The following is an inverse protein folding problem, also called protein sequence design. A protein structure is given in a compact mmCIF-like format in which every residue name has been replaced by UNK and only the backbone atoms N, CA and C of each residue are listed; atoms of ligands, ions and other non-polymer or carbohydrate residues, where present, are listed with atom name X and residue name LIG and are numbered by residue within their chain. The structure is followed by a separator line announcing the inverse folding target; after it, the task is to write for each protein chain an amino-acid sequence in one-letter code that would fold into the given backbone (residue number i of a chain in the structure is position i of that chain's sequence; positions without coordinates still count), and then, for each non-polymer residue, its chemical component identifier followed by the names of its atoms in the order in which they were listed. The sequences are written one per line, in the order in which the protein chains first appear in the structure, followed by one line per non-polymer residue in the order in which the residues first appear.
data_IF_898769903860
#
_entry.id   IF_898769903860
#
_cell.length_a   1.000
_cell.length_b   1.000
_cell.length_c   1.000
_cell.angle_alpha   90.00
_cell.angle_beta   90.00
_cell.angle_gamma   90.00
#
_symmetry.space_group_name_H-M   'P 1'
#
loop_
_entity.id
_entity.type
_entity.pdbx_description
1 polymer ?
#
# COMPACT_ATOMS: atom_id res chain seq x y z
N UNK A 1 21.46 22.98 45.55
CA UNK A 1 20.18 22.34 44.78
C UNK A 1 20.35 22.59 43.72
N UNK A 2 20.63 23.67 43.08
CA UNK A 2 20.73 24.09 41.70
C UNK A 2 21.76 22.92 40.62
N UNK A 3 22.35 22.20 41.74
CA UNK A 3 23.65 20.80 40.86
C UNK A 3 22.72 20.25 40.77
N UNK A 4 22.07 20.20 41.59
CA UNK A 4 21.17 18.38 41.69
C UNK A 4 20.22 18.38 40.34
N UNK A 5 19.45 19.52 39.19
CA UNK A 5 18.69 19.66 39.09
C UNK A 5 18.66 19.87 37.76
N UNK A 6 20.39 20.15 37.43
CA UNK A 6 21.22 19.61 35.89
C UNK A 6 21.41 18.51 35.68
N UNK A 7 21.40 17.47 36.68
CA UNK A 7 22.59 16.50 35.99
C UNK A 7 20.94 14.96 36.03
N UNK A 8 20.03 15.46 36.63
CA UNK A 8 18.62 14.69 36.47
C UNK A 8 18.65 15.25 34.72
N UNK A 9 17.99 16.48 34.25
CA UNK A 9 17.91 16.90 32.80
C UNK A 9 18.76 16.26 31.80
N UNK A 10 20.15 16.10 32.14
CA UNK A 10 20.83 14.89 31.50
C UNK A 10 20.78 13.83 31.03
N UNK A 11 20.28 13.16 32.16
CA UNK A 11 20.14 11.76 32.26
C UNK A 11 18.43 11.08 31.24
N UNK A 12 17.65 12.47 30.95
CA UNK A 12 16.47 12.11 30.72
C UNK A 12 16.68 12.34 29.22
N UNK A 13 17.49 13.08 28.50
CA UNK A 13 17.69 13.25 27.29
C UNK A 13 18.76 12.29 26.73
N UNK A 14 19.61 11.26 27.53
CA UNK A 14 20.41 10.17 27.16
C UNK A 14 19.51 8.91 26.72
N UNK A 15 18.35 8.68 27.66
CA UNK A 15 17.63 7.44 27.20
C UNK A 15 16.49 7.27 25.93
N UNK A 16 16.73 8.86 25.02
CA UNK A 16 15.86 8.50 23.85
C UNK A 16 16.84 8.15 22.74
N UNK A 17 17.93 7.80 22.77
CA UNK A 17 18.96 8.30 21.74
C UNK A 17 19.12 6.35 21.65
N UNK A 18 18.40 5.74 22.34
CA UNK A 18 18.79 3.93 22.01
C UNK A 18 17.68 3.81 20.73
N UNK A 19 18.30 3.48 19.97
CA UNK A 19 17.65 3.63 18.34
C UNK A 19 16.61 2.17 18.84
N UNK A 20 15.34 2.49 18.52
CA UNK A 20 14.31 1.59 18.35
C UNK A 20 14.97 0.53 17.63
N UNK A 21 14.60 -0.91 18.00
CA UNK A 21 14.67 -2.17 16.86
C UNK A 21 13.91 -1.61 16.18
N UNK A 22 14.38 -1.98 14.58
CA UNK A 22 13.91 -2.13 13.20
C UNK A 22 12.65 -2.33 13.18
N UNK A 23 11.48 -2.00 12.67
CA UNK A 23 9.86 -2.41 12.66
C UNK A 23 10.07 -3.85 11.51
N UNK A 24 9.42 -4.48 12.09
CA UNK A 24 9.55 -6.19 11.81
C UNK A 24 8.35 -5.86 10.97
N UNK A 25 8.09 -6.81 10.13
CA UNK A 25 6.92 -6.73 8.70
C UNK A 25 6.87 -7.78 8.67
N UNK A 26 5.59 -8.33 8.31
CA UNK A 26 4.71 -9.77 7.42
C UNK A 26 3.76 -9.92 6.01
N UNK A 27 4.12 -10.72 5.49
CA UNK A 27 2.94 -10.38 4.44
C UNK A 27 1.28 -10.61 4.90
N UNK A 28 0.80 -9.81 4.68
CA UNK A 28 -0.63 -10.29 4.67
C UNK A 28 -1.27 -10.55 3.28
N UNK A 29 -1.81 -11.54 3.39
CA UNK A 29 -2.33 -12.39 1.78
C UNK A 29 -3.71 -12.22 1.71
N UNK A 30 -4.08 -11.17 2.84
CA UNK A 30 -5.67 -10.95 2.97
C UNK A 30 -5.61 -9.50 2.00
N UNK A 31 -4.82 -9.38 1.87
CA UNK A 31 -4.59 -7.48 1.24
C UNK A 31 -3.94 -7.14 -0.04
N UNK A 32 -4.70 -6.95 -0.91
CA UNK A 32 -6.10 -6.01 -0.92
C UNK A 32 -6.90 -6.71 -1.18
N UNK A 33 -7.95 -6.73 -0.39
CA UNK A 33 -9.41 -7.33 -0.69
C UNK A 33 -9.67 -7.41 -2.06
N UNK A 34 -10.45 -8.58 -2.91
CA UNK A 34 -10.49 -8.93 -4.20
C UNK A 34 -11.41 -7.66 -5.02
N UNK A 35 -10.23 -6.95 -5.75
CA UNK A 35 -11.34 -5.85 -6.74
C UNK A 35 -12.64 -6.50 -7.84
N UNK A 36 -13.31 -5.48 -7.82
CA UNK A 36 -14.64 -5.40 -8.76
C UNK A 36 -14.60 -5.82 -9.49
N UNK A 37 -15.54 -6.20 -10.63
CA UNK A 37 -15.57 -6.39 -12.34
C UNK A 37 -14.26 -7.07 -12.86
N UNK A 38 -13.65 -7.70 -12.53
CA UNK A 38 -13.25 -8.99 -12.69
C UNK A 38 -12.20 -8.40 -12.76
N UNK A 39 -11.21 -7.31 -12.01
CA UNK A 39 -9.81 -6.66 -12.38
C UNK A 39 -8.96 -7.07 -11.79
N UNK A 40 -7.68 -7.18 -12.54
CA UNK A 40 -6.64 -7.05 -12.03
C UNK A 40 -5.46 -6.22 -12.62
N UNK A 41 -4.65 -5.75 -11.71
CA UNK A 41 -3.33 -4.61 -11.50
C UNK A 41 -2.43 -5.36 -12.34
N UNK A 42 -1.57 -4.51 -13.06
CA UNK A 42 -0.08 -4.34 -13.50
C UNK A 42 0.42 -3.89 -12.59
N UNK A 43 1.70 -3.78 -13.06
CA UNK A 43 2.71 -3.36 -12.39
C UNK A 43 2.34 -2.36 -11.70
N UNK A 44 2.92 -2.27 -10.17
CA UNK A 44 2.64 -1.21 -9.56
C UNK A 44 3.73 0.13 -9.54
N UNK A 45 3.11 1.31 -9.86
CA UNK A 45 4.39 2.20 -10.00
C UNK A 45 5.03 3.25 -8.84
N UNK A 46 3.87 3.43 -8.24
CA UNK A 46 3.95 4.15 -6.73
C UNK A 46 2.59 3.46 -6.29
N UNK A 47 3.19 4.31 -4.72
CA UNK A 47 2.43 4.06 -3.51
C UNK A 47 2.60 5.12 -2.74
N UNK A 48 1.50 5.59 -2.30
CA UNK A 48 1.05 6.74 -1.20
C UNK A 48 0.29 6.35 -0.04
N UNK A 49 0.29 7.12 1.01
CA UNK A 49 -0.34 7.19 2.21
C UNK A 49 -0.86 8.60 2.79
N UNK A 50 -2.13 9.21 2.01
CA UNK A 50 -2.50 9.96 2.69
C UNK A 50 -3.10 10.44 3.91
N UNK A 51 -3.62 11.54 4.71
CA UNK A 51 -4.32 12.16 5.87
C UNK A 51 -5.16 11.66 6.66
N UNK A 52 -6.01 10.80 5.95
CA UNK A 52 -7.22 9.60 6.04
C UNK A 52 -6.86 8.36 5.93
N UNK A 53 -5.09 7.85 6.09
CA UNK A 53 -4.90 7.06 6.14
C UNK A 53 -5.17 5.69 4.61
N UNK A 54 -5.99 6.47 3.96
CA UNK A 54 -6.04 5.22 2.07
C UNK A 54 -4.55 5.60 1.31
N UNK A 55 -4.66 4.25 0.86
CA UNK A 55 -3.14 3.87 0.37
C UNK A 55 -3.54 4.02 -0.83
N UNK A 56 -3.05 4.79 -1.58
CA UNK A 56 -2.97 5.11 -3.10
C UNK A 56 -2.03 4.37 -3.43
N UNK A 57 -2.71 3.57 -4.99
CA UNK A 57 -1.78 2.46 -5.71
C UNK A 57 -1.57 3.26 -6.97
N UNK A 58 -0.87 3.78 -7.78
CA UNK A 58 -0.40 4.02 -8.98
C UNK A 58 0.41 2.51 -9.86
N UNK A 59 -0.94 1.97 -10.86
CA UNK A 59 -0.72 0.83 -11.42
C UNK A 59 -0.50 1.18 -12.79
N UNK A 60 0.50 0.26 -13.69
CA UNK A 60 0.59 0.15 -14.85
C UNK A 60 -0.56 -0.85 -16.14
N UNK A 61 -1.59 -0.42 -16.12
CA UNK A 61 -2.42 -1.24 -16.46
C UNK A 61 -1.67 -1.95 -18.02
N UNK A 62 -1.18 -1.21 -18.82
CA UNK A 62 -0.35 -1.70 -20.17
C UNK A 62 0.78 -2.66 -20.35
N UNK A 63 0.88 -2.67 -18.81
CA UNK A 63 2.51 -4.31 -18.15
C UNK A 63 1.41 -5.72 -18.44
N UNK A 64 0.15 -5.56 -18.50
CA UNK A 64 -0.18 -6.63 -18.04
C UNK A 64 0.13 -7.29 -19.94
N UNK A 65 -0.20 -8.40 -19.70
CA UNK A 65 0.26 -9.64 -21.03
C UNK A 65 -1.15 -9.77 -21.79
N UNK A 66 -1.41 -10.26 -22.77
CA UNK A 66 -2.56 -10.65 -23.30
C UNK A 66 -3.59 -11.30 -22.76
N UNK A 67 -2.36 -12.76 -22.31
CA UNK A 67 -2.90 -13.91 -21.33
C UNK A 67 -3.88 -13.50 -19.95
N UNK A 68 -3.36 -12.63 -19.28
CA UNK A 68 -3.44 -11.74 -18.47
C UNK A 68 -4.67 -11.17 -18.33
N UNK A 69 -5.12 -10.33 -19.51
CA UNK A 69 -5.96 -9.32 -19.45
C UNK A 69 -7.28 -9.64 -20.41
N UNK A 70 -6.90 -11.38 -20.75
CA UNK A 70 -7.75 -12.51 -22.03
C UNK A 70 -9.37 -11.96 -22.15
N UNK A 71 -9.76 -11.43 -21.10
CA UNK A 71 -11.09 -11.13 -20.90
C UNK A 71 -11.29 -9.55 -21.67
N UNK A 72 -10.31 -9.03 -21.58
CA UNK A 72 -11.04 -7.27 -22.00
C UNK A 72 -10.61 -7.49 -23.52
N UNK A 73 -10.00 -8.62 -24.51
CA UNK A 73 -9.94 -8.77 -25.80
C UNK A 73 -11.36 -8.86 -26.23
N UNK A 74 -11.05 -8.87 -27.97
CA UNK A 74 -12.72 -9.13 -28.93
C UNK A 74 -12.03 -10.31 -30.18
N UNK A 75 -12.33 -11.06 -29.74
CA UNK A 75 -13.33 -11.88 -28.42
C UNK A 75 -12.83 -12.83 -27.37
N UNK A 76 -13.46 -12.28 -26.44
CA UNK A 76 -13.28 -12.64 -24.98
C UNK A 76 -12.57 -14.22 -25.03
N UNK A 77 -11.45 -14.49 -24.61
CA UNK A 77 -10.50 -16.02 -24.62
C UNK A 77 -11.37 -16.71 -23.14
N UNK A 78 -10.89 -15.91 -22.14
CA UNK A 78 -11.49 -16.20 -20.48
C UNK A 78 -12.18 -15.70 -19.88
N UNK A 79 -12.80 -15.72 -18.89
CA UNK A 79 -14.00 -14.81 -18.05
C UNK A 79 -13.48 -14.00 -17.30
N UNK A 80 -12.12 -14.17 -16.78
CA UNK A 80 -11.62 -13.07 -16.14
C UNK A 80 -10.52 -12.90 -16.83
N UNK A 81 -9.60 -11.30 -17.08
CA UNK A 81 -9.77 -10.38 -15.98
C UNK A 81 -9.39 -9.18 -17.22
N UNK A 82 -9.86 -8.35 -16.65
CA UNK A 82 -9.66 -6.98 -17.08
C UNK A 82 -8.60 -6.03 -16.59
N UNK A 83 -8.18 -5.17 -17.37
CA UNK A 83 -7.30 -4.19 -16.43
C UNK A 83 -7.63 -3.14 -15.58
N UNK A 84 -7.74 -2.97 -14.36
CA UNK A 84 -8.43 -2.16 -13.40
C UNK A 84 -7.64 -0.77 -13.85
N UNK A 85 -8.05 0.64 -13.56
CA UNK A 85 -8.09 1.89 -13.89
C UNK A 85 -6.69 1.96 -13.19
N UNK A 86 -5.61 2.90 -13.94
CA UNK A 86 -4.57 3.34 -13.57
C UNK A 86 -4.24 3.89 -12.05
N UNK A 87 -5.55 4.31 -11.57
CA UNK A 87 -5.11 4.86 -9.66
C UNK A 87 -6.27 3.68 -9.13
N UNK A 88 -5.37 3.12 -8.03
CA UNK A 88 -6.60 2.78 -7.49
C UNK A 88 -6.60 2.84 -5.48
N UNK A 89 -7.22 3.13 -4.92
CA UNK A 89 -7.47 3.86 -3.49
C UNK A 89 -8.21 2.73 -2.83
N UNK A 90 -7.54 2.57 -1.65
CA UNK A 90 -7.68 1.93 -0.83
C UNK A 90 -7.80 1.96 0.51
N UNK A 91 -8.90 1.36 1.63
CA UNK A 91 -8.63 1.64 3.05
C UNK A 91 -7.59 0.87 3.34
N UNK A 92 -7.08 1.09 4.75
CA UNK A 92 -6.46 0.45 5.50
C UNK A 92 -6.51 -1.15 5.33
N UNK A 93 -7.83 -1.55 5.43
CA UNK A 93 -7.81 -2.61 5.12
C UNK A 93 -8.19 -3.33 3.95
N UNK A 94 -7.69 -2.96 3.30
CA UNK A 94 -7.68 -3.23 1.62
C UNK A 94 -8.63 -3.19 0.85
N UNK A 95 -9.96 -2.61 1.41
CA UNK A 95 -10.99 -2.45 0.60
C UNK A 95 -10.94 -1.35 -0.70
N UNK A 96 -11.01 -1.14 -2.05
CA UNK A 96 -10.74 -0.53 -2.34
C UNK A 96 -12.60 0.73 -2.32
N UNK A 97 -11.62 1.71 -2.54
CA UNK A 97 -12.61 3.09 -2.38
C UNK A 97 -12.56 3.98 -3.16
N UNK A 98 -12.01 4.25 -4.26
CA UNK A 98 -12.20 4.83 -5.43
C UNK A 98 -10.62 4.32 -6.66
N UNK A 99 -11.87 3.94 -8.00
CA UNK A 99 -10.64 3.86 -8.92
C UNK A 99 -10.97 5.30 -9.66
N UNK A 100 -9.58 5.62 -10.48
CA UNK A 100 -9.27 6.81 -11.74
C UNK A 100 -8.77 6.33 -12.51
#
# INVERSE_FOLDING_TARGET
MRRLAAVLAVLVCAAHALAQDAPRFRVDPAWPKPLPNNWIMGQAAGVAVDAEDHVWVIQRPRTLTDDEKAASLTPPRIRCCVPAPPVLVFDQDGTLIKPS
#
